data_IF_107552744222
#
_entry.id   IF_107552744222
#
_cell.length_a   1.000
_cell.length_b   1.000
_cell.length_c   1.000
_cell.angle_alpha   90.00
_cell.angle_beta   90.00
_cell.angle_gamma   90.00
#
_symmetry.space_group_name_H-M   'P 1'
#
loop_
_entity.id
_entity.type
_entity.pdbx_description
1 polymer ?
#
# COMPACT_ATOMS: atom_id res chain seq x y z
N UNK A 1 3.53 -58.87 36.46
CA UNK A 1 2.90 -57.73 36.94
C UNK A 1 2.86 -57.02 35.42
N UNK A 2 1.73 -56.54 35.54
CA UNK A 2 1.11 -55.89 34.03
C UNK A 2 0.58 -54.64 34.75
N UNK A 3 1.59 -53.27 34.04
CA UNK A 3 1.29 -51.97 34.18
C UNK A 3 0.23 -51.56 33.55
N UNK A 4 -1.29 -50.91 33.95
CA UNK A 4 -1.51 -50.65 32.86
C UNK A 4 -1.50 -49.25 32.81
N UNK A 5 -1.45 -48.96 31.44
CA UNK A 5 -1.72 -47.44 30.83
C UNK A 5 -3.27 -46.55 30.91
N UNK A 6 -2.96 -45.98 31.58
CA UNK A 6 -4.54 -44.68 31.59
C UNK A 6 -4.28 -44.01 31.16
N UNK A 7 -5.30 -43.76 29.67
CA UNK A 7 -5.70 -43.06 28.84
C UNK A 7 -5.93 -41.89 29.45
N UNK A 8 -5.75 -40.57 29.24
CA UNK A 8 -6.05 -38.98 29.73
C UNK A 8 -6.61 -38.76 28.56
N UNK A 9 -8.17 -38.99 28.75
CA UNK A 9 -9.30 -38.20 27.62
C UNK A 9 -8.83 -36.67 27.86
N UNK A 10 -8.41 -36.20 27.32
CA UNK A 10 -8.48 -34.63 27.52
C UNK A 10 -9.59 -33.88 26.70
N UNK A 11 -10.71 -33.96 27.20
CA UNK A 11 -11.80 -32.98 26.54
C UNK A 11 -11.55 -31.33 26.46
N UNK A 12 -11.63 -31.22 25.29
CA UNK A 12 -11.57 -29.66 24.82
C UNK A 12 -12.70 -29.07 24.60
N UNK A 13 -13.02 -27.94 25.17
CA UNK A 13 -13.69 -26.70 25.34
C UNK A 13 -14.62 -26.52 24.18
N UNK A 14 -15.92 -26.76 24.00
CA UNK A 14 -17.01 -26.58 22.80
C UNK A 14 -16.74 -24.84 22.76
N UNK A 15 -16.25 -24.33 21.52
CA UNK A 15 -16.45 -22.68 21.35
C UNK A 15 -18.02 -22.50 21.11
N UNK A 16 -18.66 -21.60 22.41
CA UNK A 16 -19.65 -21.26 22.34
C UNK A 16 -19.96 -20.44 20.97
N UNK A 17 -20.70 -21.21 19.90
CA UNK A 17 -20.77 -20.54 18.53
C UNK A 17 -21.95 -19.39 18.82
N UNK A 18 -21.87 -18.71 19.18
CA UNK A 18 -23.14 -16.94 19.00
C UNK A 18 -23.22 -17.00 17.76
N UNK A 19 -23.60 -18.17 17.02
CA UNK A 19 -24.15 -17.87 15.38
C UNK A 19 -25.10 -16.45 14.96
N UNK A 20 -23.98 -15.28 14.90
CA UNK A 20 -24.75 -14.61 13.77
C UNK A 20 -25.71 -15.00 12.61
N UNK A 21 -26.46 -16.09 12.64
CA UNK A 21 -27.34 -16.37 11.61
C UNK A 21 -26.79 -15.30 10.22
N UNK A 22 -26.53 -15.69 9.48
CA UNK A 22 -26.19 -15.31 8.16
C UNK A 22 -27.91 -15.26 7.11
N UNK A 23 -28.39 -14.69 7.01
CA UNK A 23 -30.01 -15.68 6.39
C UNK A 23 -29.53 -16.44 5.12
N UNK A 24 -29.86 -17.43 5.33
CA UNK A 24 -29.60 -18.64 4.17
C UNK A 24 -30.19 -17.60 2.68
N UNK A 25 -29.34 -17.81 1.71
CA UNK A 25 -30.18 -17.05 0.41
C UNK A 25 -31.46 -17.99 0.23
N UNK A 26 -32.57 -16.86 0.52
CA UNK A 26 -34.12 -17.58 -0.38
C UNK A 26 -33.73 -18.25 -1.58
N UNK A 27 -34.25 -19.43 -1.39
CA UNK A 27 -33.85 -20.21 -2.57
C UNK A 27 -35.12 -19.83 -3.44
N UNK A 28 -34.04 -19.40 -4.63
CA UNK A 28 -35.14 -18.56 -6.06
C UNK A 28 -36.16 -19.31 -6.02
N UNK A 29 -37.61 -19.02 -6.33
CA UNK A 29 -38.76 -19.44 -6.43
C UNK A 29 -38.34 -19.48 -7.99
N UNK A 30 -38.50 -21.02 -8.45
CA UNK A 30 -38.19 -20.93 -10.12
C UNK A 30 -39.91 -20.77 -10.54
N UNK A 31 -40.43 -19.91 -11.12
CA UNK A 31 -41.39 -19.12 -11.75
C UNK A 31 -41.58 -20.08 -12.65
N UNK A 32 -42.89 -21.34 -12.17
CA UNK A 32 -43.49 -21.82 -13.46
C UNK A 32 -43.73 -21.05 -15.00
N UNK A 33 -43.04 -21.50 -15.77
CA UNK A 33 -43.22 -21.04 -17.27
C UNK A 33 -44.63 -21.05 -17.68
N UNK A 34 -45.19 -20.12 -17.34
CA UNK A 34 -46.36 -20.17 -18.39
C UNK A 34 -46.25 -20.26 -19.55
N UNK A 35 -46.04 -20.59 -20.89
CA UNK A 35 -45.84 -20.36 -22.32
C UNK A 35 -46.92 -19.82 -22.74
N UNK A 36 -46.57 -18.54 -22.62
CA UNK A 36 -47.28 -17.48 -23.82
C UNK A 36 -46.87 -16.24 -24.29
N UNK A 37 -47.36 -15.92 -25.17
CA UNK A 37 -46.30 -14.83 -26.49
C UNK A 37 -45.59 -13.58 -25.92
N UNK A 38 -45.40 -13.26 -24.93
CA UNK A 38 -44.27 -12.33 -23.92
C UNK A 38 -43.39 -12.95 -23.31
N UNK A 39 -42.57 -14.29 -23.74
CA UNK A 39 -41.13 -14.13 -23.45
C UNK A 39 -40.78 -13.27 -24.10
N UNK A 40 -40.65 -12.52 -25.35
CA UNK A 40 -39.52 -11.64 -25.09
C UNK A 40 -38.76 -10.86 -24.47
N UNK A 41 -40.76 -10.52 -24.53
CA UNK A 41 -40.36 -8.59 -23.14
C UNK A 41 -39.87 -9.32 -21.97
N UNK A 42 -39.96 -10.29 -21.21
CA UNK A 42 -39.78 -10.56 -19.88
C UNK A 42 -38.11 -10.99 -19.86
N UNK A 43 -37.92 -11.66 -20.65
CA UNK A 43 -36.23 -11.97 -21.12
C UNK A 43 -34.95 -10.85 -21.47
N UNK A 44 -35.91 -9.44 -22.17
CA UNK A 44 -34.89 -8.91 -21.92
C UNK A 44 -34.96 -7.86 -20.66
N UNK A 45 -36.34 -7.79 -19.85
CA UNK A 45 -36.47 -6.83 -18.43
C UNK A 45 -35.44 -7.84 -17.21
N UNK A 46 -35.22 -9.15 -17.67
CA UNK A 46 -34.38 -10.02 -16.75
C UNK A 46 -32.91 -9.90 -17.14
N UNK A 47 -32.93 -9.60 -18.00
CA UNK A 47 -31.12 -9.34 -18.69
C UNK A 47 -30.70 -7.95 -18.21
N UNK A 48 -31.77 -7.09 -18.16
CA UNK A 48 -31.15 -5.91 -17.72
C UNK A 48 -31.11 -5.66 -16.60
N UNK A 49 -32.16 -6.18 -15.40
CA UNK A 49 -32.04 -6.71 -14.31
C UNK A 49 -30.61 -6.99 -13.68
N UNK A 50 -30.15 -8.42 -14.30
CA UNK A 50 -29.25 -9.33 -14.20
C UNK A 50 -27.72 -8.12 -14.47
N UNK A 51 -27.40 -7.68 -15.71
CA UNK A 51 -27.10 -6.59 -16.28
C UNK A 51 -26.38 -5.94 -14.99
N UNK A 52 -27.70 -5.18 -14.27
CA UNK A 52 -27.85 -3.79 -13.48
C UNK A 52 -27.26 -4.15 -12.22
N UNK A 53 -27.34 -5.96 -11.55
CA UNK A 53 -27.02 -6.07 -10.66
C UNK A 53 -25.29 -6.45 -10.79
N UNK A 54 -25.04 -7.10 -11.63
CA UNK A 54 -23.55 -7.25 -11.86
C UNK A 54 -22.96 -5.70 -11.76
N UNK A 55 -23.33 -4.91 -12.93
CA UNK A 55 -22.47 -3.67 -12.76
C UNK A 55 -22.69 -2.52 -11.13
N UNK A 56 -23.55 -3.27 -10.58
CA UNK A 56 -23.24 -2.32 -8.65
C UNK A 56 -22.31 -2.91 -8.10
N UNK A 57 -22.50 -4.52 -8.09
CA UNK A 57 -21.68 -5.60 -7.50
C UNK A 57 -20.05 -5.01 -7.95
N UNK A 58 -20.05 -4.58 -9.06
CA UNK A 58 -18.47 -4.76 -9.48
C UNK A 58 -18.22 -3.66 -9.04
N UNK A 59 -19.29 -2.36 -9.40
CA UNK A 59 -18.66 -0.88 -8.45
C UNK A 59 -18.56 -1.02 -7.61
N UNK A 60 -18.91 -1.78 -6.33
CA UNK A 60 -18.86 -1.70 -5.19
C UNK A 60 -17.44 -2.41 -4.61
N UNK A 61 -17.26 -3.66 -5.13
CA UNK A 61 -15.88 -4.27 -5.22
C UNK A 61 -14.89 -3.43 -5.49
N UNK A 62 -15.12 -2.77 -6.88
CA UNK A 62 -14.22 -1.93 -6.85
C UNK A 62 -13.73 -0.71 -6.05
N UNK A 63 -15.50 -0.35 -5.13
CA UNK A 63 -14.47 0.59 -3.86
C UNK A 63 -14.17 0.24 -2.95
N UNK A 64 -14.53 -0.82 -3.01
CA UNK A 64 -13.56 -1.53 -1.64
C UNK A 64 -12.14 -2.22 -1.76
N UNK A 65 -11.78 -2.93 -3.18
CA UNK A 65 -10.52 -2.68 -3.84
C UNK A 65 -9.55 -0.94 -3.35
N UNK A 66 -10.46 -0.21 -3.74
CA UNK A 66 -9.80 1.01 -3.59
C UNK A 66 -9.38 1.58 -2.47
N UNK A 67 -10.52 1.46 -1.40
CA UNK A 67 -10.03 2.24 0.22
C UNK A 67 -9.39 1.14 0.54
N UNK A 68 -9.13 -0.61 0.61
CA UNK A 68 -8.34 -1.06 1.15
C UNK A 68 -6.61 -0.44 0.20
N UNK A 69 -6.55 -0.47 -1.11
CA UNK A 69 -5.30 0.27 -1.71
C UNK A 69 -5.30 1.43 -1.07
N UNK A 70 -5.93 2.44 -0.51
CA UNK A 70 -5.43 3.61 0.17
C UNK A 70 -5.29 3.59 1.58
N UNK A 71 -5.83 2.60 2.30
CA UNK A 71 -5.56 2.43 3.33
C UNK A 71 -4.11 1.13 3.77
N UNK A 72 -4.11 0.68 2.94
CA UNK A 72 -2.13 0.09 2.92
C UNK A 72 -1.36 1.13 2.46
N UNK A 73 -1.71 1.65 1.57
CA UNK A 73 -0.31 3.05 1.12
C UNK A 73 -0.31 3.96 2.24
N UNK A 74 -1.72 4.15 3.06
CA UNK A 74 -1.63 5.21 3.72
C UNK A 74 -0.52 4.71 5.25
N UNK A 75 -0.88 3.36 5.47
CA UNK A 75 -0.11 2.77 6.44
C UNK A 75 1.61 2.80 6.20
N UNK A 76 1.69 1.84 4.55
CA UNK A 76 3.16 2.09 4.39
C UNK A 76 4.03 3.56 4.49
N UNK A 77 3.09 5.02 4.19
CA UNK A 77 3.89 5.94 4.59
C UNK A 77 3.58 6.45 5.77
N UNK A 78 3.12 5.67 6.77
CA UNK A 78 2.77 6.34 8.31
C UNK A 78 4.07 5.58 8.96
N UNK A 79 4.48 3.98 8.55
CA UNK A 79 5.27 3.31 9.03
C UNK A 79 7.10 3.71 8.58
N UNK A 80 6.93 4.38 7.28
CA UNK A 80 8.20 4.89 6.59
C UNK A 80 8.64 6.31 7.75
N UNK A 81 7.57 7.06 7.86
CA UNK A 81 7.71 8.29 8.58
C UNK A 81 8.13 7.60 10.49
N UNK A 82 7.68 6.88 10.87
CA UNK A 82 7.98 6.72 12.27
C UNK A 82 9.48 5.91 11.99
N UNK A 83 10.01 4.75 11.11
CA UNK A 83 11.06 4.48 10.90
C UNK A 83 12.59 5.50 10.59
N UNK A 84 11.78 6.82 9.98
CA UNK A 84 12.63 7.79 9.27
C UNK A 84 13.01 8.20 11.09
N UNK A 85 12.02 8.61 11.66
CA UNK A 85 12.05 9.56 13.06
C UNK A 85 12.95 8.43 13.71
N UNK A 86 13.12 7.27 13.57
CA UNK A 86 13.72 5.73 14.82
C UNK A 86 15.18 6.23 14.05
N UNK A 87 15.53 6.88 12.87
CA UNK A 87 17.14 6.72 12.31
C UNK A 87 16.90 5.80 10.84
N UNK A 88 15.83 5.43 10.58
CA UNK A 88 16.13 4.24 9.55
C UNK A 88 16.51 5.56 8.27
N UNK A 89 17.25 5.12 7.22
CA UNK A 89 17.56 5.95 6.50
C UNK A 89 18.04 4.99 5.01
N UNK A 90 17.11 4.08 5.03
CA UNK A 90 17.18 3.08 3.50
C UNK A 90 16.15 1.82 3.56
N UNK A 91 15.89 1.32 2.77
CA UNK A 91 14.53 0.18 2.52
C UNK A 91 15.79 -0.49 3.10
N UNK A 92 15.27 -1.47 4.24
CA UNK A 92 15.36 -2.89 4.25
C UNK A 92 15.12 -4.08 3.10
N UNK A 93 15.95 -4.98 2.30
CA UNK A 93 14.99 -6.16 1.65
C UNK A 93 14.00 -6.85 2.23
N UNK A 94 14.23 -6.72 3.80
CA UNK A 94 12.59 -7.60 4.27
C UNK A 94 11.65 -6.76 3.71
N UNK A 95 11.57 -5.51 3.98
CA UNK A 95 10.77 -5.04 3.35
C UNK A 95 9.92 -5.48 2.23
N UNK A 96 10.58 -5.39 1.33
CA UNK A 96 10.40 -5.49 -0.18
C UNK A 96 10.11 -7.54 -0.31
N UNK A 97 10.33 -7.91 0.61
CA UNK A 97 10.39 -9.50 0.71
C UNK A 97 8.96 -9.31 1.11
N UNK A 98 8.69 -9.03 1.92
CA UNK A 98 7.53 -9.33 2.85
C UNK A 98 6.37 -8.57 2.66
N UNK A 99 6.25 -7.52 2.56
CA UNK A 99 5.35 -6.66 1.67
C UNK A 99 5.65 -6.10 0.24
N UNK A 100 5.13 -6.62 -0.34
CA UNK A 100 4.95 -6.50 -2.01
C UNK A 100 3.76 -5.47 -2.37
N UNK A 101 4.14 -4.64 -3.65
CA UNK A 101 3.11 -3.93 -4.17
C UNK A 101 2.96 -2.64 -3.40
N UNK A 102 1.61 -2.00 -3.22
CA UNK A 102 1.18 -0.81 -2.42
C UNK A 102 1.84 -0.35 -1.31
N UNK A 103 1.79 -1.15 -0.40
CA UNK A 103 2.51 -0.80 0.70
C UNK A 103 4.42 -0.30 0.88
N UNK A 104 4.72 -1.63 0.17
CA UNK A 104 6.48 -1.58 0.05
C UNK A 104 7.06 -0.20 -0.85
N UNK A 105 5.87 -0.22 -2.35
CA UNK A 105 5.99 1.09 -2.39
C UNK A 105 5.66 2.34 -1.79
N UNK A 106 5.05 2.45 -1.13
CA UNK A 106 4.36 3.91 -0.15
C UNK A 106 5.76 4.16 0.87
N UNK A 107 6.11 2.58 1.19
CA UNK A 107 7.13 2.83 2.16
C UNK A 107 8.61 3.55 1.67
N UNK A 108 8.26 2.35 0.74
CA UNK A 108 9.90 3.05 -0.40
C UNK A 108 9.86 4.76 -0.60
N UNK A 109 8.91 4.81 -1.39
CA UNK A 109 8.88 6.04 -2.17
C UNK A 109 8.94 7.59 -0.51
N UNK A 110 7.49 7.03 0.41
CA UNK A 110 8.23 8.07 1.80
C UNK A 110 9.45 8.29 2.18
N UNK A 111 10.26 6.58 2.51
CA UNK A 111 11.24 7.23 3.33
C UNK A 111 12.75 7.67 2.58
N UNK A 112 12.36 7.78 0.58
CA UNK A 112 13.20 8.27 -0.44
C UNK A 112 12.65 9.96 0.03
N UNK A 113 11.51 9.98 0.04
CA UNK A 113 11.15 12.10 0.15
C UNK A 113 12.10 12.32 1.24
N UNK A 114 11.70 11.85 2.67
CA UNK A 114 11.92 11.95 4.00
C UNK A 114 13.60 12.49 4.03
N UNK A 115 14.64 11.46 3.20
CA UNK A 115 15.84 11.10 3.17
C UNK A 115 16.56 12.37 2.25
N UNK A 116 15.93 12.74 1.60
CA UNK A 116 15.72 13.71 0.08
C UNK A 116 16.01 14.94 1.39
N UNK A 117 15.00 15.39 1.56
CA UNK A 117 14.60 16.51 2.59
C UNK A 117 15.48 17.09 3.79
N UNK A 118 15.72 15.60 4.03
CA UNK A 118 17.31 15.82 5.43
C UNK A 118 18.49 16.10 4.57
N UNK A 119 18.62 15.73 3.82
CA UNK A 119 19.88 15.99 2.87
C UNK A 119 20.11 17.14 2.26
N UNK A 120 18.79 18.02 1.88
CA UNK A 120 18.65 18.97 1.49
C UNK A 120 19.10 20.42 2.24
N UNK A 121 18.20 19.98 3.96
CA UNK A 121 18.15 20.75 4.77
C UNK A 121 20.15 20.59 5.39
N UNK A 122 20.92 19.56 5.35
CA UNK A 122 22.27 19.36 5.76
C UNK A 122 23.36 20.38 4.51
N UNK A 123 22.31 20.04 2.82
CA UNK A 123 23.21 21.13 1.74
C UNK A 123 23.26 22.46 2.53
N UNK A 124 22.09 22.80 2.75
CA UNK A 124 21.65 24.50 3.08
C UNK A 124 22.46 24.81 3.74
N UNK A 125 22.86 24.07 4.86
CA UNK A 125 23.65 24.32 6.14
C UNK A 125 25.67 24.04 5.66
N UNK A 126 25.35 23.48 4.49
CA UNK A 126 26.60 23.35 3.88
C UNK A 126 27.08 24.52 3.48
N UNK A 127 26.26 24.91 2.36
CA UNK A 127 26.49 26.04 1.40
C UNK A 127 27.12 27.51 2.55
N UNK A 128 26.02 27.83 3.68
CA UNK A 128 26.05 29.05 4.67
C UNK A 128 27.72 28.56 5.43
N UNK A 129 28.51 27.45 5.76
CA UNK A 129 29.03 27.23 6.92
C UNK A 129 30.65 27.19 5.66
N UNK A 130 30.15 26.76 4.49
CA UNK A 130 31.48 27.09 3.70
C UNK A 130 31.56 28.75 2.71
N UNK A 131 30.56 28.93 3.08
CA UNK A 131 30.47 30.67 2.51
C UNK A 131 30.34 30.33 0.85
N UNK A 132 29.82 29.14 0.42
CA UNK A 132 29.64 29.42 -1.54
C UNK A 132 28.96 30.03 -1.94
N UNK A 133 29.67 30.91 -3.08
CA UNK A 133 29.11 31.98 -3.92
C UNK A 133 28.22 31.26 -4.95
N UNK A 134 27.25 32.44 -5.15
CA UNK A 134 25.94 31.45 -6.62
C UNK A 134 26.81 30.28 -7.75
N UNK A 135 27.61 31.28 -8.18
CA UNK A 135 28.50 30.32 -8.97
C UNK A 135 29.01 29.12 -8.80
N UNK A 136 29.36 28.57 -7.33
CA UNK A 136 29.63 27.18 -6.86
C UNK A 136 28.52 26.03 -6.74
N UNK A 137 27.41 27.20 -6.30
CA UNK A 137 26.42 26.05 -5.72
C UNK A 137 26.24 25.13 -6.52
N UNK A 138 25.99 25.17 -7.71
CA UNK A 138 25.45 23.73 -9.19
C UNK A 138 26.51 23.32 -8.82
N UNK A 139 27.71 23.00 -9.03
CA UNK A 139 28.68 21.50 -8.56
C UNK A 139 28.68 21.72 -7.37
N UNK A 140 28.63 22.30 -6.30
CA UNK A 140 28.04 21.69 -4.69
C UNK A 140 27.12 20.89 -4.69
N UNK A 141 26.45 21.38 -5.57
CA UNK A 141 24.63 20.27 -5.62
C UNK A 141 25.11 19.12 -6.05
N UNK A 142 25.54 18.92 -7.18
CA UNK A 142 26.37 17.33 -7.83
C UNK A 142 26.86 16.34 -6.99
N UNK A 143 28.40 17.92 -6.57
CA UNK A 143 29.25 16.44 -5.80
C UNK A 143 28.34 16.30 -4.56
N UNK A 144 28.51 17.17 -3.30
CA UNK A 144 26.64 16.21 -2.44
C UNK A 144 26.30 15.52 -2.65
N UNK A 145 25.24 15.57 -3.26
CA UNK A 145 24.67 14.55 -3.90
C UNK A 145 25.30 13.02 -3.94
N UNK A 146 26.42 13.05 -4.85
CA UNK A 146 27.32 12.41 -5.11
C UNK A 146 27.63 11.37 -3.91
N UNK A 147 27.97 12.40 -2.88
CA UNK A 147 28.17 11.83 -1.97
C UNK A 147 27.26 11.51 -0.78
N UNK A 148 26.14 12.10 -0.77
CA UNK A 148 25.10 11.52 0.19
C UNK A 148 24.37 10.33 -0.12
N UNK A 149 24.19 10.20 -1.32
CA UNK A 149 23.10 9.58 -2.52
C UNK A 149 24.17 8.11 -2.92
N UNK A 150 24.89 8.50 -3.26
CA UNK A 150 26.40 7.50 -4.04
C UNK A 150 25.94 6.66 -5.27
N UNK A 151 24.81 6.88 -5.84
CA UNK A 151 24.21 6.16 -6.96
C UNK A 151 22.96 5.58 -7.26
N UNK A 152 22.87 5.60 -5.82
CA UNK A 152 21.22 4.75 -5.23
C UNK A 152 21.45 3.50 -4.77
N UNK A 153 20.21 3.08 -4.05
CA UNK A 153 20.36 2.41 -2.80
C UNK A 153 20.00 0.77 -3.47
N UNK A 154 19.31 0.76 -4.97
CA UNK A 154 19.13 -0.67 -5.77
C UNK A 154 17.71 -0.71 -5.59
N UNK A 155 16.90 0.52 -4.96
CA UNK A 155 15.00 0.49 -4.73
C UNK A 155 14.93 1.52 -5.28
N UNK A 156 14.28 0.91 -6.70
CA UNK A 156 13.45 2.15 -7.24
C UNK A 156 12.28 3.47 -6.81
N UNK A 157 11.90 2.48 -6.10
CA UNK A 157 10.71 4.10 -5.65
C UNK A 157 11.33 4.79 -4.72
N UNK A 158 12.41 4.28 -3.62
CA UNK A 158 13.08 5.37 -2.98
C UNK A 158 13.64 5.97 -3.86
N UNK A 159 14.64 5.60 -4.95
CA UNK A 159 15.93 6.45 -5.67
C UNK A 159 15.02 7.52 -6.23
N UNK A 160 13.86 6.91 -7.11
CA UNK A 160 12.87 7.94 -7.86
C UNK A 160 12.78 9.14 -7.06
N UNK A 161 11.87 8.54 -5.82
CA UNK A 161 11.77 9.93 -4.66
C UNK A 161 12.43 10.73 -4.49
N UNK A 162 13.71 10.07 -4.18
CA UNK A 162 15.07 10.46 -3.52
C UNK A 162 15.28 11.88 -4.64
N UNK A 163 15.77 11.54 -5.70
CA UNK A 163 16.12 12.16 -6.69
C UNK A 163 15.15 13.27 -7.02
N UNK A 164 14.05 13.24 -7.06
CA UNK A 164 12.73 14.57 -7.48
C UNK A 164 12.79 15.62 -6.49
N UNK A 165 12.65 14.69 -5.38
CA UNK A 165 12.95 16.00 -3.60
C UNK A 165 13.89 16.51 -4.11
N UNK A 166 15.31 16.34 -4.18
CA UNK A 166 16.80 16.57 -3.96
C UNK A 166 16.73 17.36 -5.13
N UNK A 167 16.33 17.40 -6.57
CA UNK A 167 16.37 17.79 -7.67
C UNK A 167 15.32 19.50 -7.34
N UNK A 168 14.20 18.98 -7.23
CA UNK A 168 13.33 20.45 -6.86
C UNK A 168 13.77 21.15 -6.25
N UNK A 169 14.05 20.75 -4.66
CA UNK A 169 14.22 21.61 -3.96
C UNK A 169 16.16 22.31 -4.28
N UNK A 170 16.53 21.31 -4.55
CA UNK A 170 18.00 22.33 -4.89
C UNK A 170 17.87 23.52 -5.95
N UNK A 171 17.17 23.15 -6.96
CA UNK A 171 16.75 24.22 -8.44
C UNK A 171 16.39 25.80 -7.29
N UNK A 172 15.38 25.11 -6.24
CA UNK A 172 15.36 26.93 -5.81
C UNK A 172 16.63 27.57 -5.08
N UNK A 173 17.44 26.74 -5.19
CA UNK A 173 18.60 26.94 -4.17
C UNK A 173 20.12 28.30 -5.51
N UNK A 174 19.67 27.48 -6.56
CA UNK A 174 20.67 28.01 -7.60
C UNK A 174 20.08 29.10 -8.25
N UNK A 175 18.84 29.85 -8.09
CA UNK A 175 18.15 30.91 -8.60
C UNK A 175 18.41 31.77 -7.78
#
# INVERSE_FOLDING_TARGET
MKQGRSTVSIRGPRPAGDGVGIPAPQALVTPEIIADQSAGQLSAGLAALFNFGSKVAEGQLDKEREKRTKDVSAQGTKDARQAYESGVTSVSPEITKEYKGTYADAYSSTLGSLKAAGAVTKFAAYITANDLQNHEIPGAVKEYNQTEFGGGTGNLNFDVEYQKVWTNSTQELVH
#
